data_IF_809259874667
#
_entry.id   IF_809259874667
#
_cell.length_a   1.000
_cell.length_b   1.000
_cell.length_c   1.000
_cell.angle_alpha   90.00
_cell.angle_beta   90.00
_cell.angle_gamma   90.00
#
_symmetry.space_group_name_H-M   'P 1'
#
loop_
_entity.id
_entity.type
_entity.pdbx_description
1 polymer ?
#
# COMPACT_ATOMS: atom_id res chain seq x y z
N UNK A 1 -16.04 1.02 -10.19
CA UNK A 1 -15.22 1.45 -9.65
C UNK A 1 -15.72 2.64 -8.39
N UNK A 2 -15.64 2.39 -7.16
CA UNK A 2 -16.37 3.08 -6.43
C UNK A 2 -15.52 4.68 -6.21
N UNK A 3 -16.51 5.58 -6.28
CA UNK A 3 -15.53 6.93 -5.89
C UNK A 3 -15.17 7.02 -4.77
N UNK A 4 -13.75 7.17 -4.23
CA UNK A 4 -13.27 7.84 -3.29
C UNK A 4 -13.66 9.50 -2.78
N UNK A 5 -14.13 9.60 -1.55
CA UNK A 5 -14.01 11.08 -1.21
C UNK A 5 -13.56 11.19 -0.02
N UNK A 6 -13.95 10.12 1.07
CA UNK A 6 -13.41 10.41 2.62
C UNK A 6 -12.85 8.41 3.20
N UNK A 7 -12.22 8.48 3.81
CA UNK A 7 -11.90 7.02 3.89
C UNK A 7 -10.78 7.20 5.52
N UNK A 8 -11.68 6.94 6.42
CA UNK A 8 -10.57 6.71 7.63
C UNK A 8 -10.38 4.71 7.49
N UNK A 9 -8.87 4.71 7.99
CA UNK A 9 -8.96 3.02 7.83
C UNK A 9 -7.57 2.72 8.77
N UNK A 10 -7.07 1.78 9.28
CA UNK A 10 -5.71 1.19 9.20
C UNK A 10 -5.10 1.65 8.74
N UNK A 11 -3.73 1.69 8.70
CA UNK A 11 -2.63 2.62 8.04
C UNK A 11 -1.51 1.34 8.30
N UNK A 12 -0.70 0.80 7.54
CA UNK A 12 0.24 0.00 7.51
C UNK A 12 1.54 0.65 7.31
N UNK A 13 2.66 0.73 8.25
CA UNK A 13 4.02 1.44 7.94
C UNK A 13 4.78 0.59 6.63
N UNK A 14 5.41 0.89 5.93
CA UNK A 14 6.21 0.24 4.83
C UNK A 14 7.19 1.37 4.75
N UNK A 15 8.08 1.76 5.50
CA UNK A 15 9.39 3.02 5.14
C UNK A 15 10.27 3.29 4.39
N UNK A 16 9.64 2.05 3.61
CA UNK A 16 11.48 2.03 2.60
C UNK A 16 11.02 2.53 1.17
N UNK A 17 12.53 3.10 1.23
CA UNK A 17 12.69 3.73 -0.24
C UNK A 17 12.51 2.68 -1.31
N UNK A 18 12.22 3.30 -2.77
CA UNK A 18 12.27 2.26 -3.96
C UNK A 18 11.36 1.22 -3.89
N UNK A 19 10.24 1.37 -2.86
CA UNK A 19 9.23 -0.16 -3.11
C UNK A 19 9.47 0.10 -4.84
N UNK A 20 9.72 -0.91 -5.65
CA UNK A 20 9.42 -1.12 -6.88
C UNK A 20 8.18 -1.67 -7.28
N UNK A 21 7.96 -2.07 -8.24
CA UNK A 21 6.55 -2.90 -8.88
C UNK A 21 6.62 -4.57 -8.79
N UNK A 22 8.05 -4.74 -8.62
CA UNK A 22 8.53 -6.09 -8.79
C UNK A 22 8.30 -6.61 -7.06
N UNK A 23 8.91 -5.73 -5.86
CA UNK A 23 8.60 -5.93 -4.62
C UNK A 23 7.24 -5.89 -4.39
N UNK A 24 6.51 -5.01 -5.21
CA UNK A 24 4.62 -4.84 -4.99
C UNK A 24 4.61 -6.08 -5.47
N UNK A 25 4.48 -7.13 -6.78
CA UNK A 25 4.08 -8.39 -7.26
C UNK A 25 4.95 -8.56 -7.85
N UNK A 26 5.92 -9.80 -7.31
CA UNK A 26 6.94 -10.62 -8.30
C UNK A 26 6.65 -11.16 -9.54
N UNK A 27 7.12 -10.93 -10.53
CA UNK A 27 6.46 -11.39 -11.93
C UNK A 27 5.77 -12.88 -11.81
N UNK A 28 6.52 -13.79 -10.66
CA UNK A 28 6.16 -15.36 -10.75
C UNK A 28 5.03 -15.30 -10.16
N UNK A 29 4.10 -13.96 -9.07
CA UNK A 29 2.70 -14.10 -8.96
C UNK A 29 1.46 -13.51 -10.36
N UNK A 30 1.79 -12.99 -11.39
CA UNK A 30 1.09 -12.67 -12.41
C UNK A 30 1.16 -14.03 -13.39
N UNK A 31 0.43 -14.74 -13.20
CA UNK A 31 0.17 -16.00 -14.01
C UNK A 31 -1.07 -15.95 -14.80
N UNK A 32 -1.80 -14.77 -14.99
CA UNK A 32 -2.98 -14.18 -15.80
C UNK A 32 -2.54 -12.88 -16.08
N UNK A 33 -3.71 -12.61 -17.22
CA UNK A 33 -3.92 -10.96 -17.86
C UNK A 33 -5.30 -10.34 -16.42
N UNK A 34 -5.77 -11.67 -15.62
CA UNK A 34 -6.80 -10.28 -15.07
C UNK A 34 -6.84 -9.95 -13.88
N UNK A 35 -7.31 -8.82 -13.19
CA UNK A 35 -7.33 -8.41 -12.45
C UNK A 35 -7.83 -8.88 -11.10
N UNK A 36 -7.94 -9.88 -11.00
CA UNK A 36 -8.36 -10.83 -9.50
C UNK A 36 -7.44 -11.56 -9.64
N UNK A 37 -7.44 -12.42 -8.42
CA UNK A 37 -6.58 -13.55 -7.95
C UNK A 37 -4.95 -13.33 -7.95
N UNK A 38 -4.91 -11.84 -7.83
CA UNK A 38 -3.40 -11.34 -7.63
C UNK A 38 -3.12 -10.87 -6.34
N UNK A 39 -4.06 -10.54 -5.14
CA UNK A 39 -3.97 -10.43 -3.91
C UNK A 39 -2.84 -11.11 -2.85
N UNK A 40 -3.09 -12.45 -3.27
CA UNK A 40 -2.08 -13.46 -2.39
C UNK A 40 -0.83 -13.60 -3.07
N UNK A 41 -0.39 -12.89 -4.03
CA UNK A 41 0.91 -12.54 -4.47
C UNK A 41 1.51 -11.38 -4.33
N UNK A 42 0.56 -10.39 -3.36
CA UNK A 42 1.23 -8.75 -3.16
C UNK A 42 2.13 -8.82 -2.06
N UNK A 43 3.37 -8.16 -2.03
CA UNK A 43 4.51 -8.39 -1.75
C UNK A 43 4.71 -9.77 -1.33
N UNK A 44 5.04 -10.69 -2.09
CA UNK A 44 5.00 -12.08 -1.90
C UNK A 44 6.41 -12.33 -1.25
N UNK A 45 7.43 -11.45 -2.02
CA UNK A 45 8.91 -11.74 -1.35
C UNK A 45 8.95 -11.54 0.06
N UNK A 46 7.99 -10.87 0.92
CA UNK A 46 8.65 -10.25 1.93
C UNK A 46 7.28 -10.80 3.38
N UNK A 47 6.21 -11.01 2.24
CA UNK A 47 4.88 -11.65 3.01
C UNK A 47 5.26 -13.41 3.66
N UNK A 48 5.78 -14.02 2.93
CA UNK A 48 6.15 -14.80 2.59
C UNK A 48 7.68 -15.96 3.13
N UNK A 49 7.32 -16.50 3.86
CA UNK A 49 8.69 -17.27 4.27
C UNK A 49 9.78 -17.86 3.08
N UNK A 50 9.11 -18.35 2.08
CA UNK A 50 9.80 -18.89 0.79
C UNK A 50 9.35 -18.88 -0.45
N UNK A 51 10.34 -18.39 -1.16
CA UNK A 51 9.84 -18.26 -2.66
C UNK A 51 8.67 -19.22 -3.31
N UNK A 52 7.43 -18.69 -3.81
CA UNK A 52 6.36 -19.35 -3.81
C UNK A 52 5.76 -19.90 -2.79
N UNK A 53 6.28 -19.98 -1.86
CA UNK A 53 5.47 -20.75 -0.30
C UNK A 53 4.43 -19.61 0.08
N UNK A 54 3.18 -20.28 1.00
CA UNK A 54 2.59 -19.15 1.45
C UNK A 54 2.26 -18.92 3.13
N UNK A 55 3.55 -20.16 3.57
CA UNK A 55 3.60 -19.63 4.88
C UNK A 55 3.90 -18.33 5.58
N UNK A 56 2.95 -17.04 5.85
CA UNK A 56 3.20 -16.15 6.42
C UNK A 56 4.67 -15.75 7.18
N UNK A 57 5.31 -15.03 7.06
CA UNK A 57 6.73 -14.25 7.46
C UNK A 57 5.60 -13.41 8.85
N UNK A 58 5.75 -13.32 9.90
CA UNK A 58 4.87 -12.50 10.79
C UNK A 58 5.59 -11.41 11.66
N UNK A 59 7.10 -11.18 10.65
CA UNK A 59 7.55 -10.09 10.79
C UNK A 59 6.82 -9.28 10.19
N UNK A 60 6.19 -9.67 8.96
CA UNK A 60 5.55 -8.59 7.64
C UNK A 60 4.52 -8.30 8.17
N UNK A 61 4.64 -6.24 8.02
CA UNK A 61 3.56 -6.00 8.57
C UNK A 61 2.17 -6.39 8.01
N UNK A 62 1.73 -6.55 7.15
CA UNK A 62 0.71 -7.05 7.13
C UNK A 62 0.05 -8.47 7.43
N UNK A 63 1.07 -9.07 8.26
CA UNK A 63 0.53 -10.63 8.57
C UNK A 63 0.33 -10.38 9.91
N UNK A 64 0.67 -9.01 10.36
CA UNK A 64 0.43 -8.74 11.88
C UNK A 64 -1.03 -8.71 12.13
N UNK A 65 -1.68 -9.54 13.58
CA UNK A 65 -3.08 -9.03 13.64
C UNK A 65 -3.44 -7.76 14.16
N UNK A 66 -2.06 -6.71 14.20
CA UNK A 66 -2.12 -5.67 14.78
C UNK A 66 -2.97 -4.69 13.71
N UNK A 67 -2.59 -5.05 12.32
CA UNK A 67 -3.33 -4.21 10.95
C UNK A 67 -3.98 -5.20 10.18
N UNK A 68 -4.65 -5.89 11.18
CA UNK A 68 -5.20 -6.74 10.11
C UNK A 68 -7.13 -5.29 9.76
N UNK A 69 -7.24 -5.07 8.47
CA UNK A 69 -8.18 -4.21 7.82
C UNK A 69 -7.19 -3.33 7.25
N UNK A 70 -6.04 -3.12 7.17
CA UNK A 70 -5.23 -2.29 6.42
C UNK A 70 -5.73 -1.83 5.11
N UNK A 71 -5.96 -0.19 5.04
CA UNK A 71 -6.26 -0.18 3.67
C UNK A 71 -5.65 1.66 3.19
N UNK A 72 -4.42 1.27 3.62
CA UNK A 72 -3.83 2.72 3.66
C UNK A 72 -2.45 2.10 4.07
N UNK A 73 -1.38 2.94 2.87
CA UNK A 73 -0.03 2.36 3.13
C UNK A 73 0.96 3.56 3.41
N UNK A 74 1.66 3.40 4.21
CA UNK A 74 2.59 4.48 4.52
C UNK A 74 4.31 4.13 3.54
N UNK A 75 4.48 4.67 3.11
CA UNK A 75 5.61 4.51 1.92
C UNK A 75 7.17 5.16 1.87
N UNK A 76 7.99 4.95 1.38
CA UNK A 76 9.46 6.14 1.60
C UNK A 76 9.23 6.57 -0.06
N UNK A 77 10.39 7.12 -0.26
CA UNK A 77 10.37 7.66 -1.79
C UNK A 77 10.15 6.81 -2.80
N UNK A 78 9.90 7.63 -3.92
CA UNK A 78 9.99 6.59 -4.96
C UNK A 78 9.34 5.14 -5.09
N UNK A 79 7.81 5.62 -4.61
CA UNK A 79 6.95 4.32 -4.27
C UNK A 79 6.86 3.64 -5.79
N UNK A 80 6.81 2.55 -6.23
CA UNK A 80 6.20 1.95 -7.58
C UNK A 80 6.90 2.51 -8.63
N UNK A 81 8.38 2.81 -8.58
CA UNK A 81 9.55 2.69 -9.52
C UNK A 81 9.65 1.25 -9.68
N UNK A 82 10.28 1.28 -11.11
CA UNK A 82 10.55 -0.30 -11.82
C UNK A 82 10.00 -0.40 -13.18
N UNK A 83 9.26 -1.47 -13.63
CA UNK A 83 8.80 -1.78 -14.60
C UNK A 83 7.65 -1.71 -14.47
N UNK A 84 6.75 -0.64 -15.74
CA UNK A 84 5.31 -0.07 -15.40
C UNK A 84 4.11 -1.54 -15.54
N UNK A 85 3.84 -1.97 -14.52
CA UNK A 85 2.76 -3.22 -13.80
C UNK A 85 1.63 -2.79 -13.46
N UNK A 86 0.72 -2.29 -14.37
CA UNK A 86 -0.50 -2.50 -13.99
C UNK A 86 -0.47 -3.39 -12.84
N UNK A 87 -0.53 -4.62 -13.24
CA UNK A 87 -0.86 -5.65 -11.83
C UNK A 87 -0.31 -5.01 -10.39
N UNK A 88 0.74 -4.40 -10.13
CA UNK A 88 0.99 -4.08 -9.20
C UNK A 88 0.01 -3.30 -8.53
N UNK A 89 -0.86 -2.84 -9.19
CA UNK A 89 -1.97 -2.19 -8.77
C UNK A 89 -3.03 -2.29 -8.83
N UNK A 90 -3.61 -3.58 -9.43
CA UNK A 90 -4.75 -4.20 -9.52
C UNK A 90 -4.16 -5.32 -8.25
N UNK A 91 -3.18 -5.91 -7.78
CA UNK A 91 -2.83 -6.48 -6.44
C UNK A 91 -3.63 -5.46 -5.25
N UNK A 92 -2.47 -4.55 -5.20
CA UNK A 92 -3.21 -3.78 -4.21
C UNK A 92 -4.76 -3.18 -4.28
N UNK A 93 -5.41 -3.11 -5.09
CA UNK A 93 -6.66 -2.62 -4.87
C UNK A 93 -7.14 -4.22 -4.18
N UNK A 94 -7.38 -5.05 -4.95
CA UNK A 94 -8.15 -6.45 -4.44
C UNK A 94 -7.34 -7.05 -3.00
N UNK A 95 -6.53 -6.43 -2.36
CA UNK A 95 -6.14 -6.59 -1.21
C UNK A 95 -6.85 -5.66 -0.31
N UNK A 96 -7.73 -4.56 -0.82
CA UNK A 96 -8.43 -3.67 0.17
C UNK A 96 -7.61 -2.38 0.16
N UNK A 97 -6.09 -1.94 -0.24
CA UNK A 97 -5.41 -0.62 -0.10
C UNK A 97 -6.86 0.18 -0.85
N UNK A 98 -6.51 1.35 -0.70
CA UNK A 98 -7.79 2.74 -1.55
C UNK A 98 -6.57 3.52 -1.51
N UNK A 99 -5.21 3.65 -0.56
CA UNK A 99 -4.45 4.95 -0.37
C UNK A 99 -3.13 4.50 0.08
N UNK A 100 -2.33 5.10 -0.67
CA UNK A 100 -0.65 5.14 -0.39
C UNK A 100 -0.29 6.96 -0.15
N UNK A 101 0.47 6.27 0.72
CA UNK A 101 0.91 7.99 1.50
C UNK A 101 2.38 7.92 1.53
N UNK A 102 3.11 8.57 0.73
CA UNK A 102 4.75 8.30 0.00
C UNK A 102 5.43 9.81 0.21
N UNK A 103 6.57 9.98 -0.43
CA UNK A 103 7.65 11.34 -0.33
C UNK A 103 7.38 11.55 -2.00
N UNK A 104 7.21 10.84 -2.24
CA UNK A 104 7.32 10.80 -3.93
C UNK A 104 6.64 9.10 -4.98
N UNK A 105 6.42 9.58 -5.99
CA UNK A 105 5.85 8.18 -6.27
C UNK A 105 6.46 8.17 -8.07
N UNK A 106 6.62 6.83 -8.77
CA UNK A 106 6.84 6.83 -9.98
C UNK A 106 5.69 7.93 -10.58
N UNK A 107 6.21 8.62 -12.14
CA UNK A 107 4.78 8.60 -12.78
C UNK A 107 3.88 8.08 -12.68
N UNK A 108 4.37 6.72 -14.07
CA UNK A 108 3.68 5.27 -14.42
C UNK A 108 2.54 4.86 -13.16
N UNK A 109 3.29 4.38 -12.24
CA UNK A 109 2.50 4.02 -10.76
C UNK A 109 1.46 5.13 -10.45
N UNK A 110 1.89 6.56 -10.35
CA UNK A 110 0.70 7.19 -9.72
C UNK A 110 -0.42 7.28 -10.76
N UNK A 111 -0.51 7.26 -12.18
CA UNK A 111 -1.29 7.28 -13.07
C UNK A 111 -1.97 6.12 -12.78
N UNK A 112 -1.27 4.90 -12.58
CA UNK A 112 -2.37 3.55 -12.81
C UNK A 112 -2.85 3.75 -11.71
N UNK A 113 -2.68 4.13 -9.97
CA UNK A 113 -3.31 4.15 -9.13
C UNK A 113 -4.31 5.08 -9.48
N UNK A 114 -4.24 6.49 -9.85
CA UNK A 114 -5.82 7.08 -10.02
C UNK A 114 -6.76 6.56 -10.93
N UNK A 115 -6.18 5.52 -11.93
CA UNK A 115 -6.87 5.45 -12.99
C UNK A 115 -7.50 3.37 -12.09
N UNK A 116 -7.48 3.02 -11.27
CA UNK A 116 -8.24 1.94 -10.52
C UNK A 116 -8.13 2.35 -9.24
N UNK A 117 -8.49 3.30 -8.70
CA UNK A 117 -9.42 4.16 -7.44
C UNK A 117 -8.89 3.77 -6.43
N UNK A 118 -7.25 3.89 -6.27
CA UNK A 118 -6.34 3.92 -5.30
C UNK A 118 -5.90 5.61 -5.68
N UNK A 119 -5.46 5.74 -4.09
CA UNK A 119 -5.16 7.53 -3.81
C UNK A 119 -3.76 8.02 -3.73
N UNK A 120 -2.71 8.18 -4.67
CA UNK A 120 -1.65 8.50 -4.15
C UNK A 120 -1.54 9.68 -3.47
N UNK A 121 -1.12 9.87 -2.12
CA UNK A 121 -0.77 11.17 -1.51
C UNK A 121 0.58 10.95 -1.70
N UNK A 122 0.81 12.46 -1.46
CA UNK A 122 2.53 12.73 -1.89
C UNK A 122 2.22 13.84 -0.28
N UNK A 123 3.51 13.37 0.42
CA UNK A 123 3.53 14.23 1.61
C UNK A 123 4.79 14.07 2.20
N UNK A 124 5.54 15.37 2.84
CA UNK A 124 7.00 15.28 3.13
C UNK A 124 6.98 14.14 4.72
N UNK A 125 8.33 13.46 3.70
CA UNK A 125 9.05 12.44 4.44
C UNK A 125 8.55 12.79 6.41
N UNK A 126 9.14 13.81 6.89
CA UNK A 126 9.05 13.92 8.29
C UNK A 126 7.29 13.84 9.04
N UNK A 127 6.17 14.25 7.72
CA UNK A 127 4.51 13.83 7.99
C UNK A 127 4.44 12.52 8.05
N UNK A 128 5.30 11.76 7.07
CA UNK A 128 5.24 10.55 7.11
C UNK A 128 5.21 9.88 8.28
N UNK A 129 6.54 10.27 8.74
CA UNK A 129 6.94 10.00 10.11
C UNK A 129 6.35 9.47 11.52
N UNK A 130 6.16 10.97 10.97
CA UNK A 130 5.00 11.27 12.54
C UNK A 130 3.78 10.53 12.76
N UNK A 131 2.94 10.24 11.06
CA UNK A 131 2.06 9.61 11.10
C UNK A 131 2.26 8.27 11.02
N UNK A 132 3.25 7.42 10.82
CA UNK A 132 3.62 5.92 11.28
C UNK A 132 3.89 5.87 12.97
N UNK A 133 4.15 6.81 13.15
CA UNK A 133 4.80 6.78 14.72
C UNK A 133 3.52 6.80 15.64
N UNK A 134 2.76 7.40 15.10
CA UNK A 134 1.32 7.72 16.14
C UNK A 134 0.32 6.25 15.76
N UNK A 135 0.45 5.89 14.59
CA UNK A 135 -0.30 4.72 13.76
C UNK A 135 0.37 3.61 14.46
N UNK A 136 1.72 3.38 15.12
CA UNK A 136 2.48 2.03 15.16
C UNK A 136 2.37 1.88 17.13
N UNK A 137 1.86 3.21 17.47
CA UNK A 137 1.55 2.63 19.30
C UNK A 137 0.06 2.10 19.55
N UNK A 138 -0.90 2.16 18.79
CA UNK A 138 -2.27 1.38 18.23
C UNK A 138 -2.59 1.64 17.11
N UNK A 139 -2.28 0.50 16.22
CA UNK A 139 -2.61 0.42 14.94
C UNK A 139 -4.37 0.13 14.59
N UNK A 140 -5.02 -0.51 15.80
CA UNK A 140 -6.45 -0.63 14.91
C UNK A 140 -7.38 0.97 15.84
N UNK A 141 -6.55 1.35 16.63
CA UNK A 141 -7.60 2.54 17.37
C UNK A 141 -6.67 4.26 16.82
N UNK A 142 -5.50 3.78 16.04
CA UNK A 142 -5.12 5.11 15.50
C UNK A 142 -4.99 5.12 14.06
N UNK A 143 -6.11 4.92 13.50
CA UNK A 143 -6.90 5.13 11.97
C UNK A 143 -6.35 6.35 11.42
N UNK A 144 -5.93 6.44 10.05
CA UNK A 144 -5.36 7.92 9.65
C UNK A 144 -6.97 7.57 8.69
N UNK A 145 -7.23 9.17 8.40
CA UNK A 145 -8.26 9.45 7.59
C UNK A 145 -7.60 10.40 6.05
N UNK A 146 -8.31 9.99 5.42
CA UNK A 146 -7.93 10.46 3.93
C UNK A 146 -8.78 11.22 3.32
N UNK A 147 -9.11 12.68 3.12
CA UNK A 147 -10.03 13.89 2.95
C UNK A 147 -9.89 13.99 1.49
N UNK A 148 -10.17 13.52 0.23
CA UNK A 148 -10.01 14.11 -0.79
C UNK A 148 -11.18 15.44 -0.88
N UNK A 149 -12.22 15.72 -0.27
CA UNK A 149 -13.18 16.96 -0.07
C UNK A 149 -12.40 17.93 0.28
N UNK A 150 -12.08 17.77 1.00
CA UNK A 150 -11.03 18.69 1.75
C UNK A 150 -9.49 19.44 1.55
N UNK A 151 -9.02 17.80 0.91
CA UNK A 151 -7.32 17.90 0.53
C UNK A 151 -6.53 17.81 1.86
N UNK A 152 -7.05 16.60 3.01
CA UNK A 152 -6.52 16.35 3.78
C UNK A 152 -6.21 15.25 4.00
N UNK A 153 -5.00 15.09 4.82
CA UNK A 153 -4.90 13.78 6.00
C UNK A 153 -4.90 14.02 7.13
N UNK A 154 -5.80 13.40 7.99
CA UNK A 154 -5.37 13.17 9.19
C UNK A 154 -5.02 12.19 10.57
N UNK A 155 -3.99 12.23 11.59
CA UNK A 155 -4.05 11.24 12.07
C UNK A 155 -4.38 11.64 13.52
N UNK A 156 -4.79 11.32 14.49
CA UNK A 156 -5.31 11.77 15.53
C UNK A 156 -6.08 13.11 16.08
#
# INVERSE_FOLDING_TARGET
>A
MEAFTVMTAVAAPMLRDNIDTDIIIPSREMKTVSKTGLSAGLFAGWRYTAIGGREPNIEFVLNQSAYAGTRILLGGSNFGCGSSREHAVWALHEYGIRAVLAPSFSPIFHGNCIRNGIVPVTLAAADIAAIAAYVTEAPQDHCVTVDLQNCEVTAG
#
